data_IF_955507049576
#
_entry.id   IF_955507049576
#
_cell.length_a   1.000
_cell.length_b   1.000
_cell.length_c   1.000
_cell.angle_alpha   90.00
_cell.angle_beta   90.00
_cell.angle_gamma   90.00
#
_symmetry.space_group_name_H-M   'P 1'
#
loop_
_entity.id
_entity.type
_entity.pdbx_description
1 polymer ?
#
# COMPACT_ATOMS: atom_id res chain seq x y z
N UNK A 1 6.46 14.57 3.42
CA UNK A 1 6.31 13.79 4.33
C UNK A 1 6.87 12.35 3.97
N UNK A 2 7.74 11.32 5.08
CA UNK A 2 7.72 10.22 4.23
C UNK A 2 6.51 8.88 4.93
N UNK A 3 6.29 8.36 3.80
CA UNK A 3 5.15 7.45 4.64
C UNK A 3 5.58 6.26 6.05
N UNK A 4 4.92 6.52 6.92
CA UNK A 4 5.15 5.69 8.28
C UNK A 4 5.40 4.16 7.57
N UNK A 5 6.08 3.20 8.46
CA UNK A 5 6.64 2.19 8.61
C UNK A 5 5.08 1.66 9.13
N UNK A 6 4.86 0.81 8.27
CA UNK A 6 3.74 -0.32 8.48
C UNK A 6 4.00 -1.41 9.44
N UNK A 7 3.81 -1.64 10.78
CA UNK A 7 4.17 -2.51 11.22
C UNK A 7 3.85 -4.09 11.05
N UNK A 8 4.51 -4.86 11.26
CA UNK A 8 3.67 -6.80 10.95
C UNK A 8 3.16 -7.07 12.46
N UNK A 9 1.65 -8.02 11.94
CA UNK A 9 1.19 -8.69 13.31
C UNK A 9 2.11 -9.27 13.29
N UNK A 10 1.74 -10.07 15.19
CA UNK A 10 2.23 -10.85 15.79
C UNK A 10 3.29 -12.51 14.60
N UNK A 11 2.07 -12.94 14.12
CA UNK A 11 1.89 -14.18 13.42
C UNK A 11 2.20 -13.86 12.06
N UNK A 12 2.91 -12.74 11.60
CA UNK A 12 3.23 -12.51 10.19
C UNK A 12 4.67 -13.20 9.83
N UNK A 13 4.73 -14.46 8.72
CA UNK A 13 5.37 -15.19 8.58
C UNK A 13 7.08 -14.43 8.32
N UNK A 14 6.39 -13.26 6.89
CA UNK A 14 7.54 -12.54 6.17
C UNK A 14 8.27 -11.72 7.19
N UNK A 15 7.80 -11.67 8.43
CA UNK A 15 8.91 -10.62 9.19
C UNK A 15 9.97 -11.04 9.44
N UNK A 16 11.07 -10.42 9.12
CA UNK A 16 12.54 -10.22 9.51
C UNK A 16 13.06 -9.46 10.85
N UNK A 17 14.45 -9.51 10.59
CA UNK A 17 15.11 -9.16 12.05
C UNK A 17 15.12 -7.40 11.83
N UNK A 18 14.78 -6.74 10.87
CA UNK A 18 14.66 -5.58 10.81
C UNK A 18 13.28 -4.89 10.74
N UNK A 19 12.40 -5.59 10.37
CA UNK A 19 10.99 -5.45 10.74
C UNK A 19 10.35 -5.13 12.35
N UNK A 20 9.27 -4.20 12.67
CA UNK A 20 8.45 -3.92 13.53
C UNK A 20 7.67 -4.80 13.60
N UNK A 21 7.07 -5.22 15.12
CA UNK A 21 5.54 -6.24 15.16
C UNK A 21 5.68 -5.15 15.92
N UNK A 22 4.15 -5.54 16.15
CA UNK A 22 3.06 -5.02 16.61
C UNK A 22 2.47 -5.88 17.75
N UNK A 23 2.38 -5.42 19.27
CA UNK A 23 2.03 -6.67 20.08
C UNK A 23 0.35 -6.12 20.93
N UNK A 24 0.66 -4.97 20.50
CA UNK A 24 -1.31 -4.51 20.83
C UNK A 24 -2.18 -4.81 19.88
N UNK A 25 -2.78 -5.99 20.37
CA UNK A 25 -3.80 -5.76 18.88
C UNK A 25 -5.32 -5.79 19.72
N UNK A 26 -5.41 -4.94 20.74
CA UNK A 26 -6.83 -4.45 21.49
C UNK A 26 -7.64 -3.99 20.92
N UNK A 27 -7.20 -3.35 19.38
CA UNK A 27 -8.25 -2.49 18.59
C UNK A 27 -8.67 -3.36 16.99
N UNK A 28 -8.22 -4.76 17.01
CA UNK A 28 -8.67 -5.28 16.36
C UNK A 28 -10.10 -6.17 16.15
N UNK A 29 -10.94 -5.56 17.89
CA UNK A 29 -12.51 -5.80 17.51
C UNK A 29 -13.02 -4.85 17.08
N UNK A 30 -12.94 -3.58 17.15
CA UNK A 30 -13.54 -2.67 16.00
C UNK A 30 -13.94 -2.95 14.63
N UNK A 31 -14.36 -1.75 13.92
CA UNK A 31 -14.56 -2.27 12.65
C UNK A 31 -13.00 -2.20 11.55
N UNK A 32 -12.77 -3.48 10.91
CA UNK A 32 -11.82 -2.78 10.12
C UNK A 32 -11.90 -3.28 8.56
N UNK A 33 -11.23 -2.30 8.11
CA UNK A 33 -10.40 -3.26 6.45
C UNK A 33 -9.43 -3.86 6.04
N UNK A 34 -9.54 -4.70 5.31
CA UNK A 34 -8.53 -5.51 5.09
C UNK A 34 -8.59 -5.92 3.23
N UNK A 35 -7.28 -4.87 3.38
CA UNK A 35 -6.74 -4.40 1.49
C UNK A 35 -6.05 -5.74 1.57
N UNK A 36 -5.67 -6.10 0.09
CA UNK A 36 -4.87 -6.63 -0.08
C UNK A 36 -3.34 -6.32 -0.47
N UNK A 37 -1.79 -6.94 -0.31
CA UNK A 37 -0.79 -5.77 -0.25
C UNK A 37 -0.40 -6.22 -1.60
N UNK A 38 -0.01 -5.38 -2.41
CA UNK A 38 0.20 -5.52 -3.66
C UNK A 38 2.34 -5.44 -3.16
N UNK A 39 3.01 -5.93 -4.24
CA UNK A 39 3.83 -6.20 -4.17
C UNK A 39 4.69 -5.29 -5.58
N UNK A 40 4.98 -4.00 -5.23
CA UNK A 40 5.19 -2.82 -5.75
C UNK A 40 6.34 -2.07 -5.74
N UNK A 41 6.27 -0.62 -5.53
CA UNK A 41 7.33 0.45 -4.70
C UNK A 41 6.26 1.42 -4.46
N UNK A 42 6.35 1.90 -3.14
CA UNK A 42 5.88 2.72 -2.44
C UNK A 42 6.13 4.42 -3.25
N UNK A 43 5.18 4.96 -3.44
CA UNK A 43 4.90 6.43 -3.93
C UNK A 43 4.15 7.12 -3.06
N UNK A 44 4.28 8.27 -3.13
CA UNK A 44 3.24 9.54 -2.81
C UNK A 44 3.31 10.48 -3.77
N UNK A 45 2.13 10.88 -3.91
CA UNK A 45 1.26 12.13 -4.69
C UNK A 45 0.86 13.20 -4.14
N UNK A 46 1.76 14.02 -3.84
CA UNK A 46 0.98 15.51 -3.65
C UNK A 46 0.24 16.32 -4.62
N UNK A 47 0.05 17.99 -4.91
CA UNK A 47 0.35 18.91 -5.75
C UNK A 47 0.97 18.94 -6.48
N UNK A 48 2.41 18.87 -5.70
CA UNK A 48 3.66 20.00 -6.11
C UNK A 48 4.75 18.85 -6.17
N UNK A 49 4.48 17.33 -6.02
CA UNK A 49 5.80 16.66 -5.78
C UNK A 49 5.22 15.27 -6.06
N UNK A 50 6.26 14.36 -6.55
CA UNK A 50 6.21 12.76 -6.61
C UNK A 50 7.01 12.55 -5.59
N UNK A 51 7.30 11.31 -4.88
CA UNK A 51 8.12 10.86 -4.10
C UNK A 51 7.97 9.52 -3.84
N UNK A 52 9.24 8.90 -3.56
CA UNK A 52 9.12 7.34 -3.06
C UNK A 52 9.27 7.49 -1.46
N UNK A 53 9.25 6.43 -0.96
CA UNK A 53 9.07 6.29 0.52
C UNK A 53 10.41 6.79 1.38
N UNK A 54 11.86 6.79 0.67
CA UNK A 54 12.99 7.63 0.99
C UNK A 54 12.82 8.50 -0.21
N UNK A 55 12.41 10.12 0.39
CA UNK A 55 11.64 11.09 -0.40
C UNK A 55 13.15 11.58 -1.02
N UNK A 56 14.33 11.59 -0.85
CA UNK A 56 15.47 11.84 -1.87
C UNK A 56 15.71 11.33 -2.38
N UNK A 57 15.07 10.19 -3.04
CA UNK A 57 15.47 8.74 -3.84
C UNK A 57 15.55 9.14 -5.56
N UNK A 58 15.04 10.48 -5.58
CA UNK A 58 14.35 10.73 -7.13
C UNK A 58 13.97 9.68 -7.90
N UNK A 59 13.11 10.29 -9.05
CA UNK A 59 11.96 9.54 -9.48
C UNK A 59 12.96 8.45 -10.21
N UNK A 60 13.08 6.77 -10.11
CA UNK A 60 13.56 6.32 -10.75
C UNK A 60 12.93 5.67 -11.72
N UNK A 61 13.61 4.54 -12.99
CA UNK A 61 13.11 4.43 -14.03
C UNK A 61 11.83 3.67 -14.03
N UNK A 62 11.64 2.56 -13.11
CA UNK A 62 10.04 2.31 -12.75
C UNK A 62 9.35 2.79 -12.52
N UNK A 63 9.46 4.08 -11.92
CA UNK A 63 8.13 5.01 -11.45
C UNK A 63 7.49 6.13 -12.85
N UNK A 64 8.67 6.16 -13.92
CA UNK A 64 8.03 7.08 -14.75
C UNK A 64 6.75 6.87 -14.90
N UNK A 65 5.68 6.11 -15.34
CA UNK A 65 4.73 5.86 -15.39
C UNK A 65 4.08 6.57 -14.77
N UNK A 66 4.16 5.85 -13.80
CA UNK A 66 3.32 6.49 -12.13
C UNK A 66 3.28 8.24 -11.97
N UNK A 67 4.87 8.54 -12.39
CA UNK A 67 5.51 9.98 -12.95
C UNK A 67 4.63 10.97 -13.45
N UNK A 68 4.14 10.02 -14.82
CA UNK A 68 3.24 10.70 -15.84
C UNK A 68 1.93 10.60 -15.66
N UNK A 69 1.14 9.80 -14.55
CA UNK A 69 0.23 9.31 -14.02
C UNK A 69 -0.35 10.97 -13.02
N UNK A 70 1.06 10.90 -12.25
CA UNK A 70 0.85 12.06 -11.35
C UNK A 70 1.16 13.52 -11.86
N UNK A 71 1.29 13.79 -12.62
CA UNK A 71 1.25 15.20 -13.83
C UNK A 71 -0.30 15.38 -14.24
N UNK A 72 -0.67 14.43 -14.59
CA UNK A 72 -2.19 14.60 -15.15
C UNK A 72 -3.23 14.95 -13.84
N UNK A 73 -3.08 14.69 -13.16
CA UNK A 73 -3.69 14.57 -11.54
C UNK A 73 -3.44 15.16 -10.40
N UNK A 74 -2.28 15.77 -10.48
CA UNK A 74 -2.02 16.70 -9.10
C UNK A 74 -2.52 17.77 -8.74
N UNK A 75 -2.85 18.27 -10.25
CA UNK A 75 -3.79 19.50 -9.99
C UNK A 75 -5.02 19.45 -9.48
N UNK A 76 -5.24 18.44 -9.13
CA UNK A 76 -6.39 18.13 -8.18
C UNK A 76 -6.53 17.65 -6.98
N UNK A 77 -5.32 17.29 -6.52
CA UNK A 77 -5.28 16.88 -5.21
C UNK A 77 -5.24 17.91 -4.22
N UNK A 78 -5.55 18.19 -3.29
CA UNK A 78 -5.66 19.55 -2.05
C UNK A 78 -4.50 19.82 -1.91
N UNK A 79 -3.95 20.72 -1.08
CA UNK A 79 -2.79 21.57 -0.78
C UNK A 79 -2.49 20.91 0.35
N UNK A 80 -1.52 20.44 1.10
CA UNK A 80 -0.96 19.72 1.88
C UNK A 80 -1.65 18.17 1.90
N UNK A 81 -1.95 17.79 0.89
CA UNK A 81 -2.54 16.26 0.92
C UNK A 81 -1.54 15.04 0.19
N UNK A 82 -1.36 14.26 0.50
CA UNK A 82 -0.83 13.08 0.24
C UNK A 82 -1.38 11.44 -0.09
N UNK A 83 -1.64 11.30 -1.29
CA UNK A 83 -2.17 10.28 -2.11
C UNK A 83 -1.06 9.38 -1.85
N UNK A 84 -1.44 8.46 -1.09
CA UNK A 84 0.20 7.02 -0.90
C UNK A 84 -0.78 5.84 -1.80
N UNK A 85 0.15 5.48 -2.51
CA UNK A 85 -0.07 4.51 -3.18
C UNK A 85 1.17 3.50 -3.82
N UNK A 86 1.03 1.97 -4.41
CA UNK A 86 1.79 1.34 -5.19
C UNK A 86 1.96 1.30 -6.66
N UNK A 87 3.30 2.16 -6.77
CA UNK A 87 3.67 2.14 -7.84
C UNK A 87 3.77 0.37 -8.74
N UNK A 88 3.03 0.14 -9.93
CA UNK A 88 2.88 -1.51 -10.30
C UNK A 88 3.69 -1.53 -11.14
N UNK A 89 4.34 -0.84 -12.30
CA UNK A 89 4.63 -1.09 -13.84
C UNK A 89 5.61 -2.17 -13.45
N UNK A 90 7.24 -1.99 -12.75
CA UNK A 90 8.10 -2.99 -12.79
C UNK A 90 7.90 -4.23 -11.75
N UNK A 91 7.55 -5.23 -12.07
CA UNK A 91 7.10 -6.56 -11.51
C UNK A 91 8.45 -6.50 -10.83
N UNK A 92 7.67 -7.22 -9.53
CA UNK A 92 8.85 -7.60 -8.10
C UNK A 92 8.63 -8.91 -8.04
N UNK A 93 8.58 -9.36 -6.91
CA UNK A 93 8.34 -10.88 -6.07
C UNK A 93 6.87 -11.64 -6.89
N UNK A 94 6.05 -10.87 -7.07
CA UNK A 94 4.80 -10.96 -7.77
C UNK A 94 4.71 -10.50 -8.88
N UNK A 95 4.21 -11.57 -9.99
CA UNK A 95 3.96 -11.29 -11.31
C UNK A 95 2.37 -10.95 -11.16
N UNK A 96 1.85 -9.72 -11.84
CA UNK A 96 0.49 -9.72 -11.65
C UNK A 96 0.11 -9.25 -13.06
N UNK A 97 -1.12 -10.11 -13.74
CA UNK A 97 -1.71 -10.24 -15.14
C UNK A 97 -2.90 -8.69 -15.44
N UNK A 98 -3.63 -8.50 -14.87
CA UNK A 98 -4.31 -7.69 -14.40
C UNK A 98 -4.76 -6.62 -13.86
N UNK A 99 -3.96 -5.55 -13.31
CA UNK A 99 -3.68 -4.27 -12.78
C UNK A 99 -4.80 -3.46 -13.27
N UNK A 100 -5.30 -2.52 -12.36
CA UNK A 100 -6.22 -1.84 -12.92
C UNK A 100 -5.70 -0.43 -13.48
N UNK A 101 -4.24 -0.32 -13.21
CA UNK A 101 -3.37 1.11 -13.45
C UNK A 101 -1.78 0.78 -12.65
N UNK A 102 -0.91 1.72 -13.46
CA UNK A 102 0.45 1.75 -12.86
C UNK A 102 0.34 2.64 -11.39
N UNK A 103 -0.37 3.09 -11.35
CA UNK A 103 -0.45 3.27 -9.64
C UNK A 103 -1.72 2.90 -8.75
N UNK A 104 -1.65 2.17 -7.64
CA UNK A 104 -2.74 1.76 -7.11
C UNK A 104 -2.81 2.43 -5.48
N UNK A 105 -3.63 2.71 -5.36
CA UNK A 105 -3.91 3.59 -3.63
C UNK A 105 -4.19 2.68 -2.57
N UNK A 106 -3.68 3.07 -1.50
CA UNK A 106 -3.99 2.26 -0.16
C UNK A 106 -4.14 3.27 0.90
N UNK A 107 -4.03 4.64 0.62
CA UNK A 107 -4.16 5.48 2.23
C UNK A 107 -4.16 7.27 1.23
N UNK A 108 -4.75 7.70 1.67
CA UNK A 108 -4.67 9.10 1.54
C UNK A 108 -4.79 9.71 2.97
N UNK A 109 -3.49 10.88 3.38
CA UNK A 109 -3.42 11.80 4.48
C UNK A 109 -3.75 13.32 3.61
N UNK A 110 -4.81 13.78 4.96
CA UNK A 110 -5.32 15.00 4.64
C UNK A 110 -3.54 16.21 5.73
N UNK A 111 -4.49 17.48 5.37
CA UNK A 111 -3.34 18.46 6.05
C UNK A 111 -3.32 18.45 7.45
N UNK A 112 -4.07 17.61 8.16
CA UNK A 112 -4.01 17.37 9.31
C UNK A 112 -3.11 16.51 10.06
N UNK A 113 -2.65 16.21 9.02
CA UNK A 113 -1.69 14.59 9.49
C UNK A 113 -2.36 13.01 10.04
N UNK A 114 -3.28 13.17 9.11
CA UNK A 114 -4.44 12.19 9.51
C UNK A 114 -4.79 11.42 8.29
N UNK A 115 -4.28 10.15 8.83
CA UNK A 115 -5.28 9.10 7.22
C UNK A 115 -6.48 9.09 7.42
N UNK A 116 -7.13 9.33 6.00
CA UNK A 116 -8.56 9.04 6.09
C UNK A 116 -9.11 7.75 6.38
N UNK A 117 -9.90 7.91 6.50
CA UNK A 117 -11.05 6.99 6.82
C UNK A 117 -11.27 5.55 5.01
N UNK A 118 -11.46 4.77 5.43
CA UNK A 118 -11.71 4.02 4.49
C UNK A 118 -12.42 4.27 3.28
N UNK A 119 -13.48 4.65 3.85
CA UNK A 119 -14.70 5.57 2.57
C UNK A 119 -14.27 6.77 2.25
N UNK A 120 -14.05 7.72 2.99
CA UNK A 120 -13.22 8.73 2.21
C UNK A 120 -12.32 8.65 1.42
N UNK A 121 -11.33 7.66 1.87
CA UNK A 121 -10.03 7.21 0.68
C UNK A 121 -10.63 6.74 -0.35
N UNK A 122 -11.63 5.97 -0.55
CA UNK A 122 -12.22 5.24 -1.96
C UNK A 122 -13.30 6.13 -2.65
N UNK A 123 -13.69 7.48 -1.91
CA UNK A 123 -14.30 8.51 -2.73
C UNK A 123 -13.30 9.18 -2.64
N UNK A 124 -12.70 9.78 -2.51
CA UNK A 124 -11.25 10.67 -3.24
C UNK A 124 -10.73 9.95 -4.17
N UNK A 125 -10.13 8.72 -3.82
CA UNK A 125 -9.38 7.79 -5.53
C UNK A 125 -10.53 8.08 -6.47
N UNK A 126 -11.60 7.75 -6.29
CA UNK A 126 -12.55 7.53 -7.51
C UNK A 126 -12.74 9.40 -7.86
N UNK A 127 -12.78 10.32 -7.52
CA UNK A 127 -12.60 11.44 -7.59
C UNK A 127 -11.71 12.06 -8.18
N UNK A 128 -10.19 10.96 -7.87
CA UNK A 128 -9.01 11.19 -8.83
C UNK A 128 -8.69 10.37 -9.78
N UNK A 129 -9.54 9.47 -9.96
CA UNK A 129 -9.84 8.77 -11.41
C UNK A 129 -8.52 7.59 -11.04
N UNK A 130 -8.21 7.65 -10.01
CA UNK A 130 -7.03 6.60 -9.55
C UNK A 130 -7.72 5.16 -9.11
N UNK A 131 -7.60 3.75 -9.20
CA UNK A 131 -7.67 2.58 -8.94
C UNK A 131 -6.93 2.62 -6.72
N UNK A 132 -8.21 2.11 -6.18
CA UNK A 132 -7.61 1.31 -4.86
C UNK A 132 -7.13 0.34 -5.05
N UNK A 133 -6.42 -0.45 -3.75
CA UNK A 133 -5.95 -1.55 -3.26
C UNK A 133 -7.42 -2.73 -3.43
N UNK A 134 -7.59 -3.80 -3.75
CA UNK A 134 -9.07 -5.00 -3.53
C UNK A 134 -8.70 -4.49 -2.05
N UNK A 135 -10.03 -4.74 -1.76
CA UNK A 135 -10.50 -4.96 -0.17
C UNK A 135 -11.20 -6.28 -0.49
N UNK A 136 -10.10 -7.24 0.63
CA UNK A 136 -10.89 -8.88 0.95
C UNK A 136 -11.67 -9.13 1.73
N UNK A 137 -11.44 -8.17 2.62
CA UNK A 137 -12.81 -8.24 4.11
C UNK A 137 -13.23 -7.08 4.83
N UNK A 138 -14.33 -6.52 4.81
CA UNK A 138 -14.53 -5.76 5.96
C UNK A 138 -15.46 -6.37 6.90
N UNK A 139 -15.49 -6.07 8.44
CA UNK A 139 -16.18 -6.61 9.20
C UNK A 139 -15.35 -6.04 10.99
N UNK A 140 -15.59 -6.82 12.09
CA UNK A 140 -14.74 -6.53 12.98
C UNK A 140 -14.24 -7.88 13.72
N UNK A 141 -14.07 -8.91 12.77
CA UNK A 141 -13.17 -9.78 13.34
C UNK A 141 -11.64 -10.31 12.87
N UNK A 142 -10.53 -10.19 13.02
CA UNK A 142 -9.50 -10.40 12.28
C UNK A 142 -9.13 -11.80 11.64
N UNK A 143 -9.79 -12.71 12.56
CA UNK A 143 -10.25 -14.26 11.99
C UNK A 143 -10.87 -14.82 10.72
N UNK A 144 -12.07 -13.96 10.51
CA UNK A 144 -12.19 -13.96 9.20
C UNK A 144 -11.75 -12.43 8.22
N UNK A 145 -10.89 -11.66 8.62
CA UNK A 145 -9.99 -11.13 7.71
C UNK A 145 -9.19 -11.93 7.04
N UNK A 146 -8.54 -12.97 7.90
CA UNK A 146 -7.55 -13.96 7.71
C UNK A 146 -8.50 -14.75 6.75
N UNK A 147 -9.89 -15.49 7.17
CA UNK A 147 -10.00 -16.52 5.98
C UNK A 147 -10.43 -15.71 4.74
N UNK A 148 -10.91 -14.78 5.03
CA UNK A 148 -11.18 -13.81 3.65
C UNK A 148 -10.20 -13.90 2.57
N UNK A 149 -8.58 -13.52 3.08
CA UNK A 149 -7.31 -13.68 2.31
C UNK A 149 -7.09 -14.89 1.90
N UNK A 150 -7.11 -15.90 2.74
CA UNK A 150 -6.88 -17.66 2.51
C UNK A 150 -8.07 -18.10 1.41
N UNK A 151 -9.08 -17.53 0.93
CA UNK A 151 -10.44 -17.79 0.40
C UNK A 151 -10.30 -17.15 -0.87
N UNK A 152 -9.85 -16.01 -1.00
CA UNK A 152 -9.24 -15.36 -2.40
C UNK A 152 -8.20 -15.28 -3.01
N UNK A 153 -6.58 -15.51 -2.47
CA UNK A 153 -5.54 -15.37 -2.77
C UNK A 153 -4.90 -16.52 -2.19
N UNK A 154 -3.91 -16.65 -3.10
CA UNK A 154 -2.78 -17.86 -2.97
C UNK A 154 -1.66 -17.41 -2.66
N UNK A 155 -0.67 -18.26 -1.46
CA UNK A 155 0.54 -17.56 -1.18
C UNK A 155 1.97 -17.68 -2.45
N UNK A 156 1.12 -18.22 -3.89
CA UNK A 156 2.06 -17.79 -5.25
C UNK A 156 1.89 -16.01 -5.79
N UNK A 157 0.40 -15.64 -5.81
CA UNK A 157 0.18 -14.50 -6.22
C UNK A 157 0.03 -13.33 -5.34
N UNK A 158 -0.06 -13.28 -4.25
CA UNK A 158 -0.15 -12.15 -3.32
C UNK A 158 0.53 -12.33 -2.54
N UNK A 159 0.82 -11.37 -1.78
CA UNK A 159 2.00 -11.03 -0.93
C UNK A 159 1.55 -10.80 0.46
N UNK A 160 0.25 -11.12 0.80
CA UNK A 160 -0.09 -10.63 1.64
C UNK A 160 -1.24 -9.68 1.98
N UNK A 161 -1.56 -9.26 3.12
CA UNK A 161 -2.53 -8.18 3.31
C UNK A 161 -2.68 -7.32 4.49
N UNK A 162 -3.03 -5.86 4.17
CA UNK A 162 -2.73 -4.99 5.10
C UNK A 162 -4.39 -4.76 6.45
N UNK A 163 -4.10 -4.75 7.24
CA UNK A 163 -5.48 -4.69 8.38
C UNK A 163 -5.35 -3.27 8.77
N UNK A 164 -6.13 -2.34 8.27
CA UNK A 164 -6.55 -1.00 9.38
C UNK A 164 -7.85 -1.03 9.69
N UNK A 165 -7.62 -0.22 11.09
CA UNK A 165 -9.10 0.72 11.35
C UNK A 165 -9.98 1.00 9.92
N UNK A 166 -11.28 0.66 10.14
CA UNK A 166 -12.08 1.05 8.97
C UNK A 166 -12.20 2.68 9.13
N UNK A 167 -12.41 3.87 10.36
CA UNK A 167 -12.40 4.96 10.31
C UNK A 167 -10.14 6.14 10.43
N UNK A 168 -10.65 7.27 10.47
CA UNK A 168 -9.38 8.03 10.64
C UNK A 168 -8.43 7.24 11.34
N UNK A 169 -7.39 7.71 11.01
CA UNK A 169 -6.22 7.13 11.58
C UNK A 169 -5.41 8.15 11.85
N UNK A 170 -4.62 9.15 12.99
CA UNK A 170 -3.99 10.12 13.09
C UNK A 170 -2.15 9.84 13.48
N UNK A 171 -1.55 10.22 12.66
CA UNK A 171 -0.69 9.76 12.46
C UNK A 171 0.22 8.94 13.41
N UNK A 172 -0.05 9.77 15.10
CA UNK A 172 0.24 9.11 16.11
C UNK A 172 -0.13 7.93 16.46
N UNK A 173 -1.04 7.63 15.95
CA UNK A 173 -1.77 5.80 15.89
C UNK A 173 -1.60 5.04 14.76
N UNK A 174 -1.07 5.43 13.92
CA UNK A 174 -0.71 4.61 12.81
C UNK A 174 -0.23 3.45 12.53
N UNK A 175 0.82 3.43 13.74
CA UNK A 175 1.86 2.15 13.62
C UNK A 175 1.08 1.32 14.62
N UNK A 176 -0.51 1.15 15.47
CA UNK A 176 -0.99 0.97 15.74
C UNK A 176 -2.34 0.14 15.22
N UNK A 177 -2.61 1.50 14.72
CA UNK A 177 -4.02 0.59 14.02
C UNK A 177 -3.90 0.67 12.58
N UNK A 178 -2.82 0.04 11.71
CA UNK A 178 -3.15 -0.08 10.46
C UNK A 178 -1.18 -0.97 10.79
N UNK A 179 -2.05 -2.05 10.45
CA UNK A 179 -0.78 -3.59 10.64
C UNK A 179 -1.03 -4.37 9.17
N UNK A 180 0.09 -5.17 8.57
CA UNK A 180 0.39 -5.92 7.65
C UNK A 180 0.49 -7.40 7.97
N UNK A 181 0.02 -8.28 7.14
CA UNK A 181 0.94 -9.52 7.22
C UNK A 181 1.19 -10.21 5.90
N UNK A 182 2.55 -10.28 5.91
CA UNK A 182 2.93 -10.80 4.94
C UNK A 182 3.41 -12.23 4.80
N UNK A 183 3.23 -13.21 3.53
CA UNK A 183 3.57 -14.54 3.80
C UNK A 183 4.87 -14.77 3.89
N UNK A 184 5.52 -16.24 3.90
CA UNK A 184 6.51 -16.44 4.21
C UNK A 184 7.51 -16.79 2.88
N UNK A 185 8.89 -16.27 2.70
CA UNK A 185 9.78 -16.24 1.72
C UNK A 185 9.39 -15.47 0.94
N UNK A 186 8.47 -14.39 1.25
CA UNK A 186 7.95 -12.95 0.39
C UNK A 186 8.88 -12.43 -0.78
N UNK A 187 10.37 -12.05 -0.23
CA UNK A 187 11.55 -11.34 -0.89
C UNK A 187 12.23 -12.83 -1.31
N UNK A 188 11.66 -13.06 -2.68
CA UNK A 188 12.37 -13.69 -3.63
C UNK A 188 13.32 -13.24 -4.58
N UNK A 189 13.56 -12.33 -4.60
CA UNK A 189 14.64 -11.23 -5.70
C UNK A 189 15.78 -10.91 -4.95
N UNK A 190 16.93 -10.86 -5.72
CA UNK A 190 18.35 -10.07 -5.33
C UNK A 190 18.18 -8.79 -5.59
N UNK A 191 18.46 -8.20 -4.41
CA UNK A 191 18.20 -6.19 -4.82
C UNK A 191 19.57 -5.86 -5.30
N UNK A 192 20.16 -6.54 -6.51
CA UNK A 192 20.59 -6.48 -7.69
C UNK A 192 19.79 -5.10 -8.96
N UNK A 193 18.57 -5.71 -8.66
CA UNK A 193 17.59 -4.88 -9.58
C UNK A 193 17.79 -3.60 -9.05
N UNK A 194 17.95 -2.78 -8.36
CA UNK A 194 17.94 -1.02 -7.75
C UNK A 194 19.19 -0.42 -8.71
N UNK A 195 19.61 -1.19 -9.61
CA UNK A 195 20.78 -0.53 -10.04
C UNK A 195 20.92 -0.88 -12.08
N UNK A 196 19.32 -1.33 -12.31
CA UNK A 196 19.41 -1.61 -13.82
C UNK A 196 18.09 -1.07 -14.51
N UNK A 197 18.59 -0.92 -15.28
CA UNK A 197 17.28 -0.31 -16.46
C UNK A 197 16.58 -1.50 -16.99
N UNK A 198 17.24 -2.90 -17.13
CA UNK A 198 16.54 -4.07 -17.14
C UNK A 198 15.62 -3.98 -16.27
N UNK A 199 14.27 -4.74 -16.22
CA UNK A 199 13.33 -5.25 -15.07
C UNK A 199 12.25 -5.71 -16.12
N UNK A 200 11.47 -7.16 -15.70
CA UNK A 200 9.97 -7.12 -15.86
C UNK A 200 8.82 -6.44 -15.00
N UNK A 201 7.80 -6.31 -16.60
CA UNK A 201 6.85 -5.37 -16.57
C UNK A 201 5.85 -6.37 -15.73
N UNK A 202 4.95 -5.60 -14.98
CA UNK A 202 3.69 -6.25 -14.44
C UNK A 202 2.39 -6.13 -16.20
N UNK A 203 1.28 -6.66 -16.11
CA UNK A 203 0.37 -6.75 -17.26
C UNK A 203 -0.89 -6.05 -16.89
N UNK A 204 -1.67 -5.42 -17.58
CA UNK A 204 -2.65 -4.39 -17.01
C UNK A 204 -3.78 -4.28 -18.34
N UNK A 205 -5.11 -4.03 -17.50
CA UNK A 205 -6.52 -4.44 -18.31
C UNK A 205 -6.48 -3.07 -19.37
#
# INVERSE_FOLDING_TARGET
MKYPRTFHLPDSPGATADDRIQRDLSWLDGELVVTEKLDGGNLTFTRDAMYGRSVDSGTQPWDRPAKALWAMTSYRIPDDWRVCGESMWARRSIAYSDLPGVFIVFGIWDETDTLLGWDDTVDWARRLELPVVPVLYRGGSLSEARAAWAAQRDPERSEGYVVRAAGRIPAAEFTHKLLKWVRAEHVRTDAAWRHRDDFAVNEFA
#
